data_IF_953303560599
#
_entry.id   IF_953303560599
#
_cell.length_a   1.000
_cell.length_b   1.000
_cell.length_c   1.000
_cell.angle_alpha   90.00
_cell.angle_beta   90.00
_cell.angle_gamma   90.00
#
_symmetry.space_group_name_H-M   'P 1'
#
loop_
_entity.id
_entity.type
_entity.pdbx_description
1 polymer ?
#
# COMPACT_ATOMS: atom_id res chain seq x y z
N UNK A 1 -12.18 -21.68 -5.93
CA UNK A 1 -11.01 -21.78 -4.94
C UNK A 1 -9.36 -21.74 -5.78
N UNK A 2 -9.78 -22.19 -7.20
CA UNK A 2 -8.29 -22.03 -7.93
C UNK A 2 -8.46 -20.87 -8.02
N UNK A 3 -8.71 -19.68 -8.22
CA UNK A 3 -8.37 -18.36 -8.47
C UNK A 3 -7.63 -17.83 -7.15
N UNK A 4 -8.64 -18.46 -6.53
CA UNK A 4 -7.75 -17.94 -4.37
C UNK A 4 -6.57 -18.27 -4.68
N UNK A 5 -6.31 -19.61 -4.59
CA UNK A 5 -4.98 -20.09 -4.27
C UNK A 5 -4.03 -19.42 -4.99
N UNK A 6 -4.57 -19.56 -5.97
CA UNK A 6 -3.51 -18.59 -7.00
C UNK A 6 -2.92 -17.28 -6.64
N UNK A 7 -3.69 -16.97 -6.48
CA UNK A 7 -3.99 -15.16 -6.03
C UNK A 7 -2.89 -14.81 -4.34
N UNK A 8 -3.40 -16.03 -3.59
CA UNK A 8 -2.84 -16.43 -2.08
C UNK A 8 -1.32 -16.69 -2.02
N UNK A 9 -0.98 -17.76 -2.83
CA UNK A 9 -0.14 -18.75 -3.28
C UNK A 9 1.55 -17.32 -4.18
N UNK A 10 0.71 -16.42 -4.64
CA UNK A 10 1.44 -15.10 -5.50
C UNK A 10 1.50 -14.16 -4.35
N UNK A 11 0.47 -13.91 -3.47
CA UNK A 11 0.65 -12.77 -2.17
C UNK A 11 2.31 -13.52 -1.66
N UNK A 12 1.76 -14.69 -0.66
CA UNK A 12 2.88 -15.29 -0.21
C UNK A 12 4.30 -15.68 -0.16
N UNK A 13 4.31 -15.67 -2.10
CA UNK A 13 5.58 -15.58 -3.09
C UNK A 13 6.23 -13.90 -2.51
N UNK A 14 5.47 -13.35 -2.77
CA UNK A 14 5.67 -11.41 -2.83
C UNK A 14 6.00 -11.24 -1.08
N UNK A 15 5.54 -11.73 -0.18
CA UNK A 15 5.63 -11.74 1.52
C UNK A 15 6.77 -12.60 1.89
N UNK A 16 7.14 -13.31 0.98
CA UNK A 16 8.61 -14.25 1.18
C UNK A 16 9.51 -13.10 1.02
N UNK A 17 9.56 -12.84 -0.11
CA UNK A 17 10.45 -11.79 -0.73
C UNK A 17 10.35 -10.39 -0.28
N UNK A 18 9.26 -9.70 0.38
CA UNK A 18 9.73 -8.57 1.10
C UNK A 18 10.06 -8.86 2.35
N UNK A 19 10.19 -9.71 3.35
CA UNK A 19 10.80 -10.65 4.35
C UNK A 19 11.83 -10.70 4.13
N UNK A 20 12.66 -10.62 3.19
CA UNK A 20 13.52 -11.12 2.72
C UNK A 20 14.80 -9.64 2.88
N UNK A 21 13.85 -9.02 2.30
CA UNK A 21 14.33 -7.46 1.70
C UNK A 21 14.13 -6.92 2.84
N UNK A 22 13.32 -7.07 3.33
CA UNK A 22 13.10 -6.42 5.40
C UNK A 22 13.89 -6.52 6.39
N UNK A 23 14.21 -8.09 6.23
CA UNK A 23 15.28 -8.28 7.01
C UNK A 23 16.93 -7.94 6.38
N UNK A 24 16.86 -7.99 5.28
CA UNK A 24 18.60 -7.62 4.84
C UNK A 24 18.67 -5.69 5.02
N UNK A 25 17.43 -5.06 4.91
CA UNK A 25 17.26 -3.63 5.57
C UNK A 25 17.79 -3.79 6.92
N UNK A 26 16.98 -4.53 7.88
CA UNK A 26 16.76 -4.39 9.51
C UNK A 26 18.43 -4.63 9.36
N UNK A 27 19.10 -5.67 9.17
CA UNK A 27 20.70 -5.83 9.25
C UNK A 27 21.41 -4.88 9.19
N UNK A 28 21.47 -3.99 8.02
CA UNK A 28 22.24 -3.05 7.23
C UNK A 28 21.86 -1.83 7.52
N UNK A 29 20.86 -1.84 9.07
CA UNK A 29 20.55 -0.63 9.81
C UNK A 29 21.50 -0.56 11.15
N UNK A 30 22.42 0.51 11.79
CA UNK A 30 23.09 0.53 12.53
C UNK A 30 22.16 0.69 14.17
N UNK A 31 20.73 0.59 13.72
CA UNK A 31 19.87 0.88 15.03
C UNK A 31 18.60 0.44 14.59
N UNK A 32 18.12 -0.88 14.06
CA UNK A 32 16.99 -1.19 13.54
C UNK A 32 15.63 -0.87 14.34
N UNK A 33 15.76 -1.47 16.12
CA UNK A 33 14.17 -1.02 16.62
C UNK A 33 13.84 0.34 16.91
N UNK A 34 14.74 1.45 16.43
CA UNK A 34 14.64 2.84 16.76
C UNK A 34 14.23 3.16 15.44
N UNK A 35 13.95 2.66 14.34
CA UNK A 35 14.11 3.16 12.93
C UNK A 35 12.22 3.08 12.61
N UNK A 36 11.69 4.32 12.49
CA UNK A 36 10.47 4.37 12.24
C UNK A 36 10.07 3.88 11.16
N UNK A 37 10.64 3.53 10.29
CA UNK A 37 10.73 3.02 8.76
C UNK A 37 10.88 1.82 8.76
N UNK A 38 11.44 1.21 9.81
CA UNK A 38 11.40 -0.72 9.66
C UNK A 38 10.14 -0.99 10.03
N UNK A 39 9.83 -0.39 11.22
CA UNK A 39 8.80 -0.55 12.33
C UNK A 39 7.25 -0.89 11.02
N UNK A 40 7.36 0.38 10.58
CA UNK A 40 6.45 0.80 9.01
C UNK A 40 6.47 -0.25 7.68
N UNK A 41 7.56 -0.92 7.52
CA UNK A 41 7.87 -2.59 6.83
C UNK A 41 7.23 -3.35 7.67
N UNK A 42 7.58 -3.61 9.02
CA UNK A 42 7.12 -5.04 9.52
C UNK A 42 5.82 -5.12 9.56
N UNK A 43 5.28 -3.95 10.27
CA UNK A 43 3.37 -3.93 10.29
C UNK A 43 2.90 -4.13 9.08
N UNK A 44 3.54 -3.48 7.99
CA UNK A 44 2.80 -3.71 6.78
C UNK A 44 2.83 -5.09 6.48
N UNK A 45 3.77 -5.53 5.93
CA UNK A 45 3.87 -7.30 5.85
C UNK A 45 3.09 -7.65 6.78
N UNK A 46 3.16 -7.93 8.15
CA UNK A 46 2.46 -8.87 9.06
C UNK A 46 0.55 -8.39 8.69
N UNK A 47 0.28 -7.34 8.39
CA UNK A 47 -0.85 -6.43 7.67
C UNK A 47 -1.20 -7.47 7.01
N UNK A 48 -0.36 -7.33 5.52
CA UNK A 48 -0.66 -8.15 4.59
C UNK A 48 -0.96 -9.78 4.57
N UNK A 49 -0.09 -10.62 5.01
CA UNK A 49 -0.23 -11.79 6.00
C UNK A 49 -1.30 -12.46 6.26
N UNK A 50 -1.55 -11.47 7.63
CA UNK A 50 -3.09 -12.04 8.35
C UNK A 50 -4.13 -11.87 7.30
N UNK A 51 -4.43 -10.58 6.93
CA UNK A 51 -5.43 -10.17 5.97
C UNK A 51 -5.42 -11.62 4.64
N UNK A 52 -4.26 -11.56 3.97
CA UNK A 52 -4.52 -12.74 3.12
C UNK A 52 -4.91 -14.41 4.10
N UNK A 53 -4.76 -14.41 5.24
CA UNK A 53 -4.62 -16.04 6.09
C UNK A 53 -5.72 -15.96 6.29
N UNK A 54 -6.67 -14.95 6.94
CA UNK A 54 -7.94 -14.53 7.22
C UNK A 54 -8.65 -14.69 6.16
N UNK A 55 -8.93 -14.56 4.81
CA UNK A 55 -9.25 -14.59 3.54
C UNK A 55 -9.41 -15.89 3.06
N UNK A 56 -8.17 -16.86 3.15
CA UNK A 56 -8.05 -17.90 3.17
C UNK A 56 -8.74 -19.11 4.02
N UNK A 57 -8.86 -18.51 4.83
CA UNK A 57 -9.78 -19.17 5.86
C UNK A 57 -11.31 -19.59 5.79
N UNK A 58 -11.66 -17.68 5.24
CA UNK A 58 -13.07 -17.86 5.09
C UNK A 58 -13.33 -18.33 4.23
N UNK A 59 -12.48 -18.80 3.07
CA UNK A 59 -12.80 -19.14 1.50
C UNK A 59 -12.89 -21.21 1.67
N UNK A 60 -12.36 -21.19 2.92
CA UNK A 60 -12.61 -22.82 3.35
C UNK A 60 -13.46 -22.58 3.89
N UNK A 61 -14.16 -21.85 4.35
CA UNK A 61 -15.48 -22.02 5.21
C UNK A 61 -15.10 -22.75 6.78
N UNK A 62 -13.58 -22.22 7.37
CA UNK A 62 -13.35 -23.01 8.51
C UNK A 62 -14.21 -21.43 9.57
N UNK A 63 -13.49 -20.39 9.46
CA UNK A 63 -14.76 -19.33 9.87
C UNK A 63 -15.68 -18.67 9.30
N UNK A 64 -16.73 -18.58 10.48
CA UNK A 64 -17.90 -18.39 9.93
C UNK A 64 -18.19 -16.29 9.82
N UNK A 65 -18.69 -15.97 8.72
CA UNK A 65 -18.79 -14.55 8.77
C UNK A 65 -19.03 -14.09 10.03
N UNK A 66 -18.83 -12.98 11.31
CA UNK A 66 -18.75 -12.18 12.24
C UNK A 66 -18.49 -10.96 12.16
N UNK A 67 -19.22 -10.14 13.03
CA UNK A 67 -18.73 -8.62 12.98
C UNK A 67 -17.43 -8.58 13.37
N UNK A 68 -16.62 -9.74 14.39
CA UNK A 68 -14.92 -9.17 14.70
C UNK A 68 -14.51 -9.55 13.62
N UNK A 69 -14.89 -10.78 12.75
CA UNK A 69 -13.97 -10.80 11.59
C UNK A 69 -13.92 -9.89 10.24
N UNK A 70 -14.95 -9.18 10.26
CA UNK A 70 -15.12 -7.94 8.81
C UNK A 70 -14.30 -6.76 9.76
N UNK A 71 -14.57 -6.49 11.13
CA UNK A 71 -13.68 -5.59 11.68
C UNK A 71 -12.53 -5.95 11.67
N UNK A 72 -11.56 -7.24 11.93
CA UNK A 72 -10.58 -7.64 12.10
C UNK A 72 -9.55 -6.96 10.73
N UNK A 73 -10.62 -7.74 9.35
CA UNK A 73 -9.89 -7.38 8.01
C UNK A 73 -10.06 -5.35 7.87
N UNK A 74 -11.01 -5.09 8.29
CA UNK A 74 -11.33 -3.70 7.92
C UNK A 74 -9.71 -2.52 8.32
N UNK A 75 -10.16 -3.14 9.90
CA UNK A 75 -8.48 -2.62 10.79
C UNK A 75 -7.08 -2.48 10.31
N UNK A 76 -6.77 -4.07 9.64
CA UNK A 76 -5.75 -4.46 8.80
C UNK A 76 -5.44 -3.57 7.44
N UNK A 77 -6.37 -3.49 7.04
CA UNK A 77 -6.35 -2.50 5.95
C UNK A 77 -6.22 -0.65 5.71
N UNK A 78 -6.85 -0.95 6.86
CA UNK A 78 -6.83 0.52 7.19
C UNK A 78 -5.69 1.03 7.64
N UNK A 79 -4.88 -0.01 8.35
CA UNK A 79 -3.56 0.08 8.73
C UNK A 79 -2.63 0.39 7.45
N UNK A 80 -2.99 -0.61 6.53
CA UNK A 80 -2.11 -1.02 5.28
C UNK A 80 -1.95 0.14 4.57
N UNK A 81 -3.25 1.22 4.29
CA UNK A 81 -3.39 2.24 3.63
C UNK A 81 -2.27 3.26 4.26
N UNK A 82 -2.61 3.68 5.55
CA UNK A 82 -2.23 4.52 6.13
C UNK A 82 -0.23 4.42 6.04
N UNK A 83 0.25 2.87 5.81
CA UNK A 83 1.46 2.70 6.50
C UNK A 83 1.90 3.06 5.08
N UNK A 84 1.65 2.01 3.99
CA UNK A 84 2.02 2.01 2.64
C UNK A 84 2.12 3.77 1.82
N UNK A 85 1.42 4.33 2.43
CA UNK A 85 1.09 5.98 1.61
C UNK A 85 2.11 6.43 2.40
N UNK A 86 2.92 6.39 3.54
CA UNK A 86 3.63 7.08 4.78
C UNK A 86 4.70 6.73 4.25
N UNK A 87 4.83 5.15 3.87
CA UNK A 87 6.22 4.85 3.26
C UNK A 87 6.86 5.80 2.11
N UNK A 88 5.94 5.89 1.09
CA UNK A 88 5.75 6.54 0.01
C UNK A 88 6.48 7.44 0.59
N UNK A 89 5.90 8.74 1.32
CA UNK A 89 6.05 10.02 1.69
C UNK A 89 7.49 10.28 2.55
N UNK A 90 7.51 9.22 3.20
CA UNK A 90 8.58 9.71 3.58
C UNK A 90 10.23 8.97 3.22
N UNK A 91 9.82 8.66 1.91
CA UNK A 91 10.59 8.48 0.83
C UNK A 91 11.23 9.54 0.47
N UNK A 92 9.88 10.60 0.04
CA UNK A 92 9.95 11.74 -1.00
C UNK A 92 11.08 12.67 0.43
N UNK A 93 10.50 12.70 1.70
CA UNK A 93 11.16 13.30 2.58
C UNK A 93 12.51 13.31 2.91
N UNK A 94 12.85 11.93 2.60
CA UNK A 94 14.77 11.76 2.69
C UNK A 94 15.49 12.37 1.61
N UNK A 95 14.72 12.86 0.21
CA UNK A 95 15.05 13.50 -1.10
C UNK A 95 14.71 14.87 -1.20
N UNK A 96 13.68 15.12 -0.47
CA UNK A 96 13.35 16.78 -0.30
C UNK A 96 14.20 17.70 0.59
N UNK A 97 15.04 18.64 0.09
CA UNK A 97 16.01 19.50 0.89
C UNK A 97 15.42 19.80 1.96
N UNK A 98 14.01 20.78 1.78
CA UNK A 98 12.45 21.09 2.94
C UNK A 98 12.39 20.56 3.41
N UNK A 99 12.77 20.13 4.87
CA UNK A 99 12.26 19.61 5.76
C UNK A 99 10.49 20.00 6.44
N UNK A 100 10.44 21.30 6.29
CA UNK A 100 9.10 22.21 6.78
C UNK A 100 7.98 21.12 5.49
N UNK A 101 8.37 21.44 4.04
CA UNK A 101 7.44 21.13 3.07
C UNK A 101 7.14 19.30 3.62
N UNK A 102 8.40 19.20 3.70
CA UNK A 102 8.60 17.46 3.86
C UNK A 102 7.45 16.51 5.27
N UNK A 103 7.58 17.75 5.96
CA UNK A 103 6.75 17.67 7.42
C UNK A 103 5.24 17.93 7.09
N UNK A 104 4.77 19.14 6.38
CA UNK A 104 3.77 19.20 6.40
C UNK A 104 2.29 18.53 5.31
N UNK A 105 3.68 17.69 4.41
CA UNK A 105 2.44 17.08 3.47
C UNK A 105 2.48 15.39 3.90
N UNK A 106 3.23 15.29 4.93
CA UNK A 106 3.32 13.97 5.91
C UNK A 106 1.51 14.09 6.58
N UNK A 107 1.59 15.15 7.04
CA UNK A 107 0.86 15.50 8.38
C UNK A 107 -0.73 15.83 7.28
N UNK A 108 -0.45 16.32 6.30
CA UNK A 108 -1.29 16.61 5.10
C UNK A 108 -2.82 15.39 4.48
N UNK A 109 -1.27 14.73 4.12
CA UNK A 109 -2.52 13.09 3.71
C UNK A 109 -2.15 11.96 4.60
N UNK A 110 -1.64 12.05 5.61
CA UNK A 110 -2.34 11.49 7.15
C UNK A 110 -3.67 11.46 7.50
N UNK A 111 -3.50 13.00 7.83
CA UNK A 111 -5.21 14.19 7.76
C UNK A 111 -6.34 13.04 6.92
N UNK A 112 -5.60 13.79 5.44
CA UNK A 112 -7.17 13.07 4.37
C UNK A 112 -7.23 11.91 4.47
N UNK A 113 -6.23 10.75 4.67
CA UNK A 113 -6.42 8.74 4.54
C UNK A 113 -7.29 8.88 5.96
N UNK A 114 -6.82 9.30 7.08
CA UNK A 114 -7.73 9.61 8.29
C UNK A 114 -9.26 9.33 7.50
N UNK A 115 -9.63 10.20 7.40
CA UNK A 115 -10.76 10.90 7.18
C UNK A 115 -11.53 10.05 6.47
N UNK A 116 -10.77 9.97 5.46
CA UNK A 116 -11.42 8.57 4.19
C UNK A 116 -12.01 7.24 4.53
N UNK A 117 -10.73 6.68 5.62
CA UNK A 117 -11.37 5.55 6.53
C UNK A 117 -12.12 5.67 7.52
N UNK A 118 -12.14 6.26 8.45
CA UNK A 118 -13.13 7.04 9.10
C UNK A 118 -14.93 6.73 7.88
N UNK A 119 -14.72 7.48 7.35
CA UNK A 119 -16.12 7.04 6.45
C UNK A 119 -16.07 5.67 6.28
N UNK A 120 -15.20 4.69 5.75
CA UNK A 120 -15.04 4.01 5.43
C UNK A 120 -15.83 2.60 6.56
N UNK A 121 -15.20 3.05 7.48
CA UNK A 121 -15.90 2.36 9.04
C UNK A 121 -17.12 2.72 8.84
N UNK A 122 -17.58 3.19 9.07
CA UNK A 122 -19.04 3.48 9.04
C UNK A 122 -19.82 3.15 7.87
N UNK A 123 -19.32 3.08 6.58
CA UNK A 123 -20.13 3.02 5.89
C UNK A 123 -20.26 1.41 5.47
N UNK A 124 -18.93 0.48 5.41
CA UNK A 124 -18.84 -0.61 5.03
C UNK A 124 -19.11 -1.44 6.12
N UNK A 125 -18.99 -1.44 7.23
CA UNK A 125 -19.24 -2.56 8.48
C UNK A 125 -20.84 -2.60 8.41
N UNK A 126 -21.82 -1.49 8.34
CA UNK A 126 -23.42 -1.60 8.35
C UNK A 126 -24.23 -2.56 7.10
N UNK A 127 -23.04 -1.88 5.87
CA UNK A 127 -23.45 -2.30 4.28
C UNK A 127 -22.96 -4.02 4.59
N UNK A 128 -22.07 -4.51 5.26
CA UNK A 128 -21.57 -5.98 5.58
C UNK A 128 -22.66 -6.97 6.10
N UNK A 129 -22.99 -6.18 7.34
CA UNK A 129 -24.18 -6.60 8.22
C UNK A 129 -25.84 -6.61 7.30
N UNK A 130 -25.71 -5.94 6.04
CA UNK A 130 -27.14 -6.28 5.52
C UNK A 130 -28.00 -5.46 6.10
N UNK A 131 -27.33 -4.62 7.01
CA UNK A 131 -28.78 -3.55 7.98
C UNK A 131 -29.31 -3.32 7.09
N UNK A 132 -29.85 -2.80 5.90
CA UNK A 132 -30.23 -2.06 4.91
C UNK A 132 -30.34 -2.03 3.11
N UNK A 133 -31.10 -2.15 2.58
CA UNK A 133 -30.68 -1.82 0.77
C UNK A 133 -30.11 -1.07 0.59
N UNK A 134 -30.39 0.68 1.25
CA UNK A 134 -29.97 1.61 1.15
C UNK A 134 -28.40 1.58 1.57
N UNK A 135 -28.06 1.11 2.80
CA UNK A 135 -26.27 1.07 3.24
C UNK A 135 -25.82 -0.19 1.74
N UNK A 136 -26.34 -0.89 1.53
CA UNK A 136 -25.69 -1.56 0.67
C UNK A 136 -25.14 -1.00 -0.95
N UNK A 137 -26.52 -0.15 -1.17
CA UNK A 137 -26.24 0.80 -2.46
C UNK A 137 -25.19 1.81 -2.25
N UNK A 138 -25.26 2.53 -1.16
CA UNK A 138 -24.32 3.66 -0.74
C UNK A 138 -22.47 3.35 -1.35
N UNK A 139 -22.93 1.83 -0.08
CA UNK A 139 -21.28 1.49 -0.02
C UNK A 139 -20.94 0.86 -1.60
N UNK A 140 -21.42 0.66 -2.70
CA UNK A 140 -21.54 -0.32 -3.50
C UNK A 140 -20.73 1.48 -4.32
N UNK A 141 -21.15 2.51 -4.08
CA UNK A 141 -20.86 3.73 -5.10
C UNK A 141 -19.77 4.10 -4.05
N UNK A 142 -19.97 4.12 -2.80
CA UNK A 142 -18.67 4.73 -2.13
C UNK A 142 -17.53 3.97 -1.92
N UNK A 143 -17.40 2.70 -1.95
CA UNK A 143 -16.38 2.18 -1.98
C UNK A 143 -15.32 2.19 -2.97
N UNK A 144 -15.94 2.21 -4.50
CA UNK A 144 -15.46 2.41 -5.76
C UNK A 144 -14.93 4.06 -5.93
N UNK A 145 -15.40 4.83 -5.33
CA UNK A 145 -14.94 6.14 -5.04
C UNK A 145 -13.28 6.82 -4.65
N UNK A 146 -13.79 5.88 -3.20
CA UNK A 146 -13.00 6.09 -2.26
C UNK A 146 -11.61 5.78 -2.76
N UNK A 147 -11.61 4.15 -3.73
CA UNK A 147 -10.15 3.64 -4.27
C UNK A 147 -9.54 4.76 -5.47
N UNK A 148 -10.83 5.01 -6.39
CA UNK A 148 -10.68 6.69 -7.62
C UNK A 148 -9.47 7.24 -6.46
N UNK A 149 -10.16 7.71 -5.27
CA UNK A 149 -9.26 9.23 -4.67
C UNK A 149 -8.15 8.38 -4.40
N UNK A 150 -7.91 6.94 -3.72
CA UNK A 150 -6.47 6.50 -3.35
C UNK A 150 -5.81 6.70 -4.50
N UNK A 151 -5.83 6.01 -5.42
CA UNK A 151 -5.30 5.63 -7.27
C UNK A 151 -4.58 7.45 -7.03
N UNK A 152 -5.38 8.85 -7.22
CA UNK A 152 -5.23 9.63 -7.66
C UNK A 152 -3.98 10.28 -6.36
N UNK A 153 -4.63 9.87 -5.54
CA UNK A 153 -3.31 10.27 -4.36
C UNK A 153 -1.79 9.71 -4.24
N UNK A 154 -1.99 8.09 -4.46
CA UNK A 154 -0.75 7.54 -5.02
C UNK A 154 0.11 7.74 -6.46
N UNK A 155 -0.96 8.55 -7.59
CA UNK A 155 -0.95 8.57 -8.71
C UNK A 155 0.39 10.25 -8.56
N UNK A 156 -0.53 10.96 -7.85
CA UNK A 156 0.26 12.92 -7.39
C UNK A 156 1.43 12.80 -6.38
N UNK A 157 1.68 11.23 -5.97
CA UNK A 157 3.00 11.26 -4.86
C UNK A 157 3.55 11.09 -5.56
N UNK A 158 3.91 9.65 -6.56
CA UNK A 158 4.68 9.43 -7.35
C UNK A 158 5.00 10.44 -8.08
N UNK A 159 4.20 10.75 -8.69
CA UNK A 159 4.42 12.49 -9.61
C UNK A 159 5.20 12.93 -8.92
N UNK A 160 5.12 13.61 -8.09
CA UNK A 160 5.77 14.61 -7.26
C UNK A 160 7.25 14.13 -6.97
N UNK A 161 7.22 12.96 -6.39
CA UNK A 161 9.03 12.03 -6.48
C UNK A 161 9.43 12.25 -7.78
N UNK A 162 9.09 12.17 -8.60
CA UNK A 162 9.83 11.88 -9.75
C UNK A 162 10.00 13.46 -10.34
N UNK A 163 9.37 14.14 -9.91
CA UNK A 163 9.44 15.71 -10.58
C UNK A 163 10.84 16.18 -9.30
N UNK A 164 10.97 15.67 -8.70
CA UNK A 164 11.79 16.02 -7.32
C UNK A 164 13.30 15.64 -7.57
N UNK A 165 13.22 14.02 -8.19
CA UNK A 165 14.06 13.66 -8.79
C UNK A 165 15.06 14.56 -9.82
N UNK A 166 14.09 14.55 -10.78
CA UNK A 166 14.66 15.07 -12.11
C UNK A 166 15.59 16.40 -11.79
N UNK A 167 14.45 17.63 -10.71
CA UNK A 167 14.87 18.60 -10.38
C UNK A 167 16.49 18.55 -9.56
N UNK A 168 16.41 17.36 -8.64
CA UNK A 168 17.58 16.92 -8.11
C UNK A 168 19.14 16.84 -9.31
N UNK A 169 18.10 15.93 -9.51
CA UNK A 169 20.06 15.37 -10.51
C UNK A 169 19.88 16.19 -11.63
N UNK A 170 19.29 17.10 -12.21
CA UNK A 170 19.32 18.10 -12.98
C UNK A 170 20.87 19.40 -12.14
N UNK A 171 20.33 19.76 -11.12
CA UNK A 171 21.01 20.45 -10.26
C UNK A 171 22.53 20.37 -10.44
N UNK A 172 23.15 18.76 -9.88
CA UNK A 172 23.96 17.71 -10.13
C UNK A 172 24.50 17.79 -11.10
N UNK A 173 24.20 18.19 -12.33
CA UNK A 173 25.07 17.64 -13.46
C UNK A 173 24.94 16.20 -13.92
N UNK A 174 24.38 15.26 -13.35
CA UNK A 174 24.84 14.18 -13.25
C UNK A 174 23.83 13.41 -14.47
N UNK A 175 24.17 13.33 -15.47
CA UNK A 175 23.54 12.75 -16.67
C UNK A 175 23.46 11.31 -17.12
N UNK A 176 24.44 10.67 -15.82
CA UNK A 176 24.89 9.48 -15.85
C UNK A 176 23.40 8.46 -15.36
N UNK A 177 22.35 9.48 -14.12
CA UNK A 177 21.47 9.14 -13.58
C UNK A 177 20.32 9.07 -14.12
N UNK A 178 20.17 9.02 -15.72
CA UNK A 178 18.78 9.35 -16.33
C UNK A 178 18.62 8.20 -16.58
N UNK A 179 19.50 6.96 -16.61
CA UNK A 179 18.96 5.55 -16.19
C UNK A 179 17.81 5.00 -15.58
N UNK A 180 18.28 5.69 -14.72
CA UNK A 180 17.98 5.55 -13.16
C UNK A 180 16.35 6.07 -13.23
N UNK A 181 16.60 7.24 -13.41
CA UNK A 181 15.25 7.52 -13.63
C UNK A 181 14.39 7.46 -14.43
N UNK A 182 14.56 6.76 -15.47
CA UNK A 182 13.78 6.30 -16.25
C UNK A 182 13.43 4.59 -16.04
N UNK A 183 14.31 3.96 -15.21
CA UNK A 183 13.76 2.63 -14.51
C UNK A 183 13.09 2.90 -13.26
N UNK A 184 12.85 3.71 -12.15
CA UNK A 184 12.33 4.25 -11.71
C UNK A 184 11.04 4.31 -11.53
N UNK A 185 10.35 5.40 -12.77
CA UNK A 185 9.41 5.68 -13.91
C UNK A 185 8.41 4.70 -14.22
N UNK A 186 9.24 3.42 -14.83
CA UNK A 186 8.57 1.97 -15.40
C UNK A 186 8.05 1.29 -13.58
N UNK A 187 8.60 1.26 -12.80
CA UNK A 187 8.21 0.49 -11.53
C UNK A 187 7.41 1.04 -11.24
N UNK A 188 7.28 2.69 -11.11
CA UNK A 188 6.34 3.76 -10.43
C UNK A 188 4.58 3.46 -11.63
N UNK A 189 4.88 2.78 -12.47
CA UNK A 189 3.74 2.73 -13.35
C UNK A 189 3.11 1.49 -13.05
N UNK A 190 4.10 -0.01 -12.44
CA UNK A 190 3.57 -0.68 -12.48
C UNK A 190 2.94 -0.80 -10.69
N UNK A 191 3.44 0.04 -9.92
CA UNK A 191 2.61 0.22 -8.94
C UNK A 191 1.31 0.75 -8.91
N UNK A 192 1.19 1.74 -9.86
CA UNK A 192 -0.12 2.03 -10.02
C UNK A 192 -1.38 0.91 -10.89
N UNK A 193 -0.64 0.31 -11.62
CA UNK A 193 -1.48 -0.51 -12.38
C UNK A 193 -1.64 -1.57 -11.32
N UNK A 194 -0.94 -1.52 -9.89
CA UNK A 194 -1.73 -2.94 -9.12
C UNK A 194 -2.77 -1.99 -8.43
N UNK A 195 -2.87 -0.74 -8.33
CA UNK A 195 -4.15 -0.45 -8.09
C UNK A 195 -5.54 0.16 -8.57
N UNK A 196 -5.39 -0.10 -10.51
CA UNK A 196 -5.86 -0.10 -11.41
C UNK A 196 -6.61 -2.05 -11.33
N UNK A 197 -5.96 -2.75 -11.04
CA UNK A 197 -6.04 -3.98 -10.76
C UNK A 197 -6.70 -4.60 -9.22
N UNK A 198 -6.80 -3.46 -8.51
CA UNK A 198 -7.43 -3.53 -7.33
C UNK A 198 -9.04 -3.18 -8.13
N UNK A 199 -8.91 -2.00 -8.41
CA UNK A 199 -10.16 -1.04 -9.24
C UNK A 199 -10.83 -2.38 -9.82
N UNK A 200 -10.09 -2.93 -10.94
CA UNK A 200 -10.83 -3.31 -11.79
C UNK A 200 -11.83 -5.35 -11.20
N UNK A 201 -11.03 -5.58 -9.71
CA UNK A 201 -11.36 -7.02 -9.21
C UNK A 201 -12.72 -6.54 -8.51
N UNK A 202 -13.02 -5.29 -8.54
CA UNK A 202 -14.26 -4.60 -8.18
C UNK A 202 -15.43 -5.49 -8.41
N UNK A 203 -15.18 -5.38 -10.21
CA UNK A 203 -16.24 -5.98 -10.63
C UNK A 203 -16.70 -7.58 -10.43
N UNK A 204 -15.65 -7.96 -9.57
CA UNK A 204 -16.25 -9.54 -9.62
C UNK A 204 -17.06 -9.76 -8.46
N UNK A 205 -18.30 -10.64 -8.93
CA UNK A 205 -19.42 -10.74 -7.82
C UNK A 205 -19.16 -11.16 -6.75
N UNK A 206 -17.37 -11.78 -6.52
CA UNK A 206 -17.08 -12.35 -5.54
C UNK A 206 -16.62 -11.44 -4.44
N UNK A 207 -16.94 -11.07 -2.97
CA UNK A 207 -16.59 -9.98 -2.50
C UNK A 207 -15.45 -10.25 -1.74
N UNK A 208 -15.06 -11.77 -1.66
CA UNK A 208 -13.71 -12.03 -0.73
C UNK A 208 -13.13 -12.74 -1.60
N UNK A 209 -13.07 -12.78 -2.65
CA UNK A 209 -11.97 -12.56 -4.04
C UNK A 209 -11.40 -11.64 -4.04
N UNK A 210 -11.77 -10.07 -4.38
CA UNK A 210 -11.46 -9.03 -4.18
C UNK A 210 -11.12 -8.51 -2.98
N UNK A 211 -11.51 -9.31 -1.90
CA UNK A 211 -10.53 -8.95 -1.05
C UNK A 211 -8.92 -9.62 -0.87
N UNK A 212 -8.85 -10.66 -1.53
CA UNK A 212 -7.35 -11.19 -1.73
C UNK A 212 -6.62 -10.60 -2.75
N UNK A 213 -7.29 -9.85 -3.49
CA UNK A 213 -6.00 -8.76 -4.25
C UNK A 213 -5.33 -7.71 -3.73
N UNK A 214 -6.37 -7.41 -2.23
CA UNK A 214 -5.40 -5.99 -1.22
C UNK A 214 -3.77 -6.14 -0.81
N UNK A 215 -3.78 -7.78 -0.53
CA UNK A 215 -2.56 -7.48 0.31
C UNK A 215 -1.85 -8.37 -0.70
N UNK A 216 -1.92 -8.85 -1.93
CA UNK A 216 -1.11 -9.16 -3.11
C UNK A 216 -0.81 -7.66 -4.02
N UNK A 217 -1.37 -6.49 -3.77
CA UNK A 217 -1.10 -5.57 -4.52
C UNK A 217 0.02 -4.56 -3.58
N UNK A 218 -0.70 -4.89 -2.32
CA UNK A 218 0.19 -3.78 -1.42
C UNK A 218 1.49 -4.71 -1.11
N UNK A 219 1.97 -5.73 -0.86
CA UNK A 219 3.27 -6.53 -0.94
C UNK A 219 4.03 -6.16 -2.13
N UNK A 220 3.18 -6.15 -3.27
CA UNK A 220 4.28 -6.03 -4.49
C UNK A 220 4.61 -4.46 -4.20
N UNK A 221 3.83 -3.41 -4.11
CA UNK A 221 4.06 -1.96 -3.31
C UNK A 221 5.08 -1.69 -2.57
N UNK A 222 4.85 -2.67 -1.46
CA UNK A 222 6.06 -2.52 -0.66
C UNK A 222 7.49 -3.30 -1.12
N UNK A 223 7.57 -4.31 -1.74
CA UNK A 223 8.44 -4.59 -2.60
C UNK A 223 9.53 -3.42 -3.28
N UNK A 224 8.71 -2.83 -4.30
CA UNK A 224 8.98 -1.90 -5.36
C UNK A 224 9.92 -0.99 -4.02
N UNK A 225 9.08 -0.16 -3.29
CA UNK A 225 9.43 0.63 -2.24
C UNK A 225 10.66 0.48 -1.33
N UNK A 226 10.97 -0.61 -1.12
CA UNK A 226 11.77 -0.87 -0.50
C UNK A 226 13.59 -0.98 -1.91
N UNK A 227 13.07 -1.96 -2.70
CA UNK A 227 14.03 -2.15 -3.76
C UNK A 227 14.54 -0.61 -4.11
N UNK A 228 13.38 0.46 -4.69
CA UNK A 228 13.72 1.88 -4.82
C UNK A 228 14.24 3.08 -4.07
N UNK A 229 14.35 2.42 -2.54
CA UNK A 229 14.76 3.10 -1.27
C UNK A 229 16.62 2.59 -1.26
N UNK A 230 16.32 1.23 -1.59
CA UNK A 230 17.76 0.40 -1.51
C UNK A 230 18.74 1.66 -2.80
N UNK A 231 18.54 1.11 -3.62
CA UNK A 231 18.84 2.00 -5.03
C UNK A 231 19.39 3.22 -5.01
N UNK A 232 18.63 4.21 -4.07
CA UNK A 232 19.08 5.76 -4.15
C UNK A 232 20.03 5.67 -2.83
N UNK A 233 20.23 4.59 -1.92
CA UNK A 233 20.95 4.65 -1.00
C UNK A 233 22.28 3.97 -1.44
N UNK A 234 22.82 3.63 -2.33
CA UNK A 234 23.83 3.05 -3.05
C UNK A 234 24.37 3.93 -4.05
N UNK A 235 23.99 5.02 -4.07
CA UNK A 235 23.93 6.09 -4.88
C UNK A 235 24.34 7.05 -4.15
N UNK A 236 23.52 7.78 -3.42
CA UNK A 236 23.67 8.62 -2.38
C UNK A 236 25.01 8.79 -1.36
N UNK A 237 25.53 7.48 -1.33
CA UNK A 237 26.94 7.34 -0.37
C UNK A 237 28.10 6.65 -1.32
#
# INVERSE_FOLDING_TARGET
ITVAGVVFGLSMCFAICAAYIALQQTKNSRRPSKSVYVWMIWIELAACVTIAIECLLYLLYVIPPSFYFFMSILLLWSVQIHLLLQIIINRIRIILYDRTKGRAMVIGVASIILCINISVFCIWIPARLQISNRYIRINNIWDRLEKVIYLLIDACLNWYFIHIVKQSLVANGLQKYNRLVRFNQRIIVVSLLMDVMIIGAMSIPNGFLYAMFHPLAFLVKLNIEMIMANLIRRIAL
#
